data_IF_214877883627
#
_entry.id   IF_214877883627
#
_cell.length_a   1.000
_cell.length_b   1.000
_cell.length_c   1.000
_cell.angle_alpha   90.00
_cell.angle_beta   90.00
_cell.angle_gamma   90.00
#
_symmetry.space_group_name_H-M   'P 1'
#
loop_
_entity.id
_entity.type
_entity.pdbx_description
1 polymer ?
#
# COMPACT_ATOMS: atom_id res chain seq x y z
N UNK A 1 -3.52 4.64 3.11
CA UNK A 1 -2.96 3.73 2.80
C UNK A 1 -1.86 3.27 2.96
N UNK A 2 -1.57 2.45 3.72
CA UNK A 2 -0.47 1.84 4.57
C UNK A 2 0.64 0.77 3.46
N UNK A 3 2.08 1.52 2.68
CA UNK A 3 2.55 0.36 2.07
C UNK A 3 3.40 -0.73 3.03
N UNK A 4 3.22 -2.12 2.73
CA UNK A 4 4.29 -3.01 2.95
C UNK A 4 5.29 -3.54 1.86
N UNK A 5 6.66 -3.16 2.29
CA UNK A 5 7.48 -4.33 1.23
C UNK A 5 7.41 -5.41 1.54
N UNK A 6 7.26 -6.67 1.32
CA UNK A 6 7.00 -7.82 1.70
C UNK A 6 8.94 -8.81 2.11
N UNK A 7 9.27 -9.23 2.98
CA UNK A 7 9.86 -8.99 4.03
C UNK A 7 11.13 -8.15 4.51
N UNK A 8 9.91 -6.97 4.41
CA UNK A 8 10.98 -5.66 4.74
C UNK A 8 10.31 -5.24 5.63
N UNK A 9 9.01 -4.67 5.73
CA UNK A 9 8.20 -4.05 6.49
C UNK A 9 7.09 -2.79 5.72
N UNK A 10 6.82 -2.45 6.61
CA UNK A 10 6.12 -1.10 6.37
C UNK A 10 7.23 0.11 6.19
N UNK A 11 7.05 0.80 4.91
CA UNK A 11 7.95 2.12 4.35
C UNK A 11 7.16 3.42 4.04
N UNK A 12 5.72 2.92 3.89
CA UNK A 12 5.06 4.56 4.09
C UNK A 12 3.96 4.46 4.06
N UNK A 13 3.50 5.72 4.32
CA UNK A 13 1.83 6.25 4.02
C UNK A 13 1.41 7.45 3.16
N UNK A 14 -0.31 7.14 2.95
CA UNK A 14 -0.10 7.88 1.91
C UNK A 14 -2.18 8.26 1.75
N UNK A 15 -2.69 9.06 1.37
CA UNK A 15 -4.07 9.27 0.92
C UNK A 15 -4.54 9.04 -0.53
N UNK A 16 -5.24 8.62 -0.41
CA UNK A 16 -6.41 8.49 -1.99
C UNK A 16 -6.55 9.91 -2.16
N UNK A 17 -6.07 10.20 -3.18
CA UNK A 17 -6.00 11.95 -3.56
C UNK A 17 -7.21 11.78 -4.87
N UNK A 18 -7.78 10.78 -5.03
CA UNK A 18 -9.00 10.75 -6.24
C UNK A 18 -9.45 9.15 -6.53
N UNK A 19 -10.05 9.41 -7.43
CA UNK A 19 -10.97 8.29 -7.75
C UNK A 19 -9.61 7.42 -8.89
N UNK A 20 -10.14 5.74 -8.37
CA UNK A 20 -8.97 5.07 -9.64
C UNK A 20 -9.43 5.10 -11.17
N UNK A 21 -8.56 5.02 -11.48
CA UNK A 21 -8.54 5.18 -13.44
C UNK A 21 -8.05 4.18 -13.94
N UNK A 22 -8.75 3.86 -15.41
CA UNK A 22 -7.96 2.90 -15.81
C UNK A 22 -6.36 3.28 -16.40
N UNK A 23 -5.27 2.81 -16.38
CA UNK A 23 -4.67 2.76 -17.13
C UNK A 23 -4.35 2.16 -18.31
N UNK A 24 -4.00 3.27 -19.55
CA UNK A 24 -5.16 3.29 -21.00
C UNK A 24 -3.82 2.60 -21.70
N UNK A 25 -2.45 2.36 -21.24
CA UNK A 25 -1.14 1.63 -21.98
C UNK A 25 -1.20 0.29 -21.37
N UNK A 26 -1.68 -0.03 -20.06
CA UNK A 26 -1.90 -1.64 -19.67
C UNK A 26 -3.35 -2.09 -19.72
N UNK A 27 -3.36 -2.72 -21.55
CA UNK A 27 -4.41 -3.60 -21.45
C UNK A 27 -4.02 -4.75 -21.70
N UNK A 28 -4.64 -5.73 -21.12
CA UNK A 28 -3.95 -7.26 -21.24
C UNK A 28 -5.16 -7.85 -21.73
N UNK A 29 -5.04 -8.86 -22.92
CA UNK A 29 -5.95 -9.66 -23.07
C UNK A 29 -5.85 -10.92 -22.44
N UNK A 30 -6.63 -11.52 -21.38
CA UNK A 30 -6.65 -13.08 -20.62
C UNK A 30 -7.74 -13.83 -20.97
N UNK A 31 -7.62 -14.72 -21.66
CA UNK A 31 -8.56 -15.77 -22.02
C UNK A 31 -9.78 -14.97 -22.97
N UNK A 32 -9.04 -14.42 -24.01
CA UNK A 32 -9.96 -13.72 -24.93
C UNK A 32 -11.18 -12.20 -24.25
N UNK A 33 -10.70 -12.09 -23.44
CA UNK A 33 -11.42 -10.77 -22.20
C UNK A 33 -10.45 -9.75 -22.08
N UNK A 34 -10.12 -8.26 -22.53
CA UNK A 34 -9.61 -7.65 -22.23
C UNK A 34 -9.53 -6.69 -21.01
N UNK A 35 -8.96 -6.89 -20.36
CA UNK A 35 -8.93 -6.37 -18.41
C UNK A 35 -8.14 -5.13 -18.59
N UNK A 36 -8.63 -4.18 -18.21
CA UNK A 36 -7.76 -2.86 -17.57
C UNK A 36 -6.99 -2.71 -16.25
N UNK A 37 -5.88 -2.37 -16.40
CA UNK A 37 -4.99 -2.13 -15.10
C UNK A 37 -5.99 -1.27 -14.61
N UNK A 38 -5.69 -1.13 -13.27
CA UNK A 38 -6.26 0.60 -12.28
C UNK A 38 -5.13 0.98 -11.57
N UNK A 39 -5.02 2.30 -11.65
CA UNK A 39 -4.15 3.24 -10.42
C UNK A 39 -5.21 3.65 -9.77
N UNK A 40 -4.88 4.01 -8.72
CA UNK A 40 -5.47 4.88 -7.33
C UNK A 40 -4.22 6.09 -7.36
N UNK A 41 -4.54 7.04 -7.64
CA UNK A 41 -3.67 7.93 -6.90
C UNK A 41 -3.77 8.19 -5.77
N UNK A 42 -2.36 8.57 -5.72
CA UNK A 42 -2.13 8.47 -3.93
C UNK A 42 -1.34 9.76 -3.47
N UNK A 43 -1.43 10.73 -2.64
CA UNK A 43 -0.63 11.76 -2.10
C UNK A 43 0.41 11.18 -0.69
N UNK A 44 1.36 10.75 -0.67
CA UNK A 44 2.48 10.37 0.24
C UNK A 44 2.64 11.57 1.15
N UNK A 45 1.98 11.07 2.90
CA UNK A 45 2.64 11.89 3.48
C UNK A 45 3.55 11.80 4.47
N UNK A 46 4.40 10.62 4.25
CA UNK A 46 5.60 9.48 4.62
C UNK A 46 5.88 8.47 4.21
N UNK A 47 7.31 8.54 3.89
CA UNK A 47 7.81 7.49 3.04
C UNK A 47 8.80 7.48 4.01
N UNK A 48 9.88 6.16 4.06
CA UNK A 48 10.89 6.13 4.19
C UNK A 48 11.62 4.90 3.01
N UNK A 49 13.43 4.68 3.18
CA UNK A 49 14.13 3.79 2.21
C UNK A 49 13.50 2.40 2.77
N UNK A 50 13.81 1.56 1.83
CA UNK A 50 13.76 0.24 2.64
C UNK A 50 14.59 -0.34 4.04
N UNK A 51 16.11 0.36 3.62
CA UNK A 51 16.48 -0.18 5.13
C UNK A 51 15.61 0.50 6.35
N UNK A 52 14.86 1.32 6.62
CA UNK A 52 14.56 1.85 7.26
C UNK A 52 13.07 1.20 7.62
N UNK A 53 12.44 0.08 6.88
CA UNK A 53 10.91 -0.47 7.05
C UNK A 53 10.76 -0.54 8.40
N UNK A 54 9.40 -0.26 8.81
CA UNK A 54 8.92 -0.47 10.64
C UNK A 54 7.83 -2.27 10.36
N UNK A 55 9.12 -3.17 10.94
CA UNK A 55 8.37 -4.29 11.08
C UNK A 55 8.45 -4.75 12.46
N UNK A 56 7.89 -5.29 12.80
CA UNK A 56 7.99 -5.98 14.62
C UNK A 56 7.04 -7.31 14.75
N UNK A 57 6.88 -8.06 15.50
CA UNK A 57 6.51 -9.28 15.96
C UNK A 57 4.70 -9.05 15.51
N UNK A 58 3.64 -9.68 15.26
CA UNK A 58 2.75 -9.49 15.48
C UNK A 58 2.48 -8.51 14.03
N UNK A 59 2.32 -8.01 13.15
CA UNK A 59 2.43 -6.48 12.27
C UNK A 59 1.48 -7.84 11.41
N UNK A 60 0.10 -6.99 10.97
CA UNK A 60 -0.08 -7.58 9.87
C UNK A 60 0.60 -7.83 8.70
N UNK A 61 0.78 -8.06 7.33
CA UNK A 61 1.21 -8.31 6.28
C UNK A 61 0.72 -9.30 4.97
N UNK A 62 0.05 -8.51 3.87
CA UNK A 62 -0.89 -9.25 3.21
C UNK A 62 0.61 -9.19 1.36
N UNK A 63 0.56 -10.75 0.71
CA UNK A 63 1.29 -10.48 -0.21
C UNK A 63 0.62 -9.91 -1.40
N UNK A 64 -0.74 -9.52 -1.53
CA UNK A 64 -1.70 -9.02 -2.28
C UNK A 64 -1.27 -7.87 -2.34
N UNK A 65 -0.97 -6.72 -3.22
CA UNK A 65 -0.68 -5.72 -4.31
C UNK A 65 -1.40 -4.25 -2.88
N UNK A 66 -2.88 -4.72 -2.62
CA UNK A 66 -3.67 -4.27 -1.50
C UNK A 66 -4.29 -4.62 -0.88
N UNK A 67 -5.15 -4.32 0.30
CA UNK A 67 -5.72 -4.72 0.60
C UNK A 67 -6.97 -3.69 2.16
N UNK A 68 -7.49 -3.79 2.70
CA UNK A 68 -8.13 -3.42 3.41
C UNK A 68 -7.12 -3.44 5.02
N UNK A 69 -6.24 -2.96 5.70
CA UNK A 69 -5.55 -3.14 7.16
C UNK A 69 -6.37 -2.53 8.15
N UNK A 70 -6.91 -3.65 9.12
CA UNK A 70 -7.88 -3.45 9.91
C UNK A 70 -7.21 -4.16 11.59
N UNK A 71 -6.03 -4.51 11.31
CA UNK A 71 -4.93 -4.85 12.84
C UNK A 71 -5.26 -3.68 13.64
N UNK A 72 -5.66 -3.22 14.17
CA UNK A 72 -5.42 -2.21 15.16
C UNK A 72 -4.23 -1.92 16.10
N UNK A 73 -3.70 -2.82 16.16
CA UNK A 73 -1.42 -2.64 16.92
C UNK A 73 -0.66 -2.30 15.52
N UNK A 74 -1.32 -2.81 14.37
CA UNK A 74 -0.17 -2.62 13.40
C UNK A 74 -0.79 -1.20 12.49
N UNK A 75 -2.14 -0.07 12.81
CA UNK A 75 -2.17 0.08 12.40
C UNK A 75 -1.63 1.26 13.55
N UNK A 76 -1.25 1.34 14.89
CA UNK A 76 -1.27 2.09 15.79
C UNK A 76 -0.12 2.23 16.15
N UNK A 77 1.18 1.17 15.47
CA UNK A 77 2.36 1.53 15.43
C UNK A 77 2.87 2.17 14.23
N UNK A 78 2.31 1.80 13.08
CA UNK A 78 3.24 1.89 11.85
C UNK A 78 2.50 3.78 11.77
N UNK A 79 1.36 4.60 12.53
CA UNK A 79 0.76 5.34 12.40
C UNK A 79 1.67 6.81 13.37
N UNK A 80 2.06 5.76 14.48
CA UNK A 80 2.75 6.47 15.56
C UNK A 80 4.18 6.58 14.71
N UNK A 81 5.03 5.54 14.26
CA UNK A 81 5.93 5.55 13.57
C UNK A 81 6.42 6.62 12.33
N UNK A 82 4.95 7.01 11.53
CA UNK A 82 5.54 8.00 10.51
C UNK A 82 4.58 9.23 11.33
N UNK A 83 4.00 9.45 12.60
CA UNK A 83 3.94 11.10 13.10
C UNK A 83 2.58 11.25 12.36
N UNK A 84 1.84 10.25 12.57
CA UNK A 84 0.23 10.66 11.89
C UNK A 84 -1.02 10.57 12.51
N UNK A 85 -0.59 10.31 13.95
CA UNK A 85 -1.23 10.36 15.10
C UNK A 85 -0.85 11.33 16.44
#
# INVERSE_FOLDING_TARGET
>A
MFTHIPKAGYVGVGTVSGEPRPFEEAVLSVGGEDRCEWIVPVTWEASVPRAEALWRTGFFANQNSACKLRACFTIDEVSRHFGIV
#
